data_IF_431655078786
#
_entry.id   IF_431655078786
#
_cell.length_a   1.000
_cell.length_b   1.000
_cell.length_c   1.000
_cell.angle_alpha   90.00
_cell.angle_beta   90.00
_cell.angle_gamma   90.00
#
_symmetry.space_group_name_H-M   'P 1'
#
loop_
_entity.id
_entity.type
_entity.pdbx_description
1 polymer ?
#
# COMPACT_ATOMS: atom_id res chain seq x y z
N UNK A 1 46.58 61.96 19.95
CA UNK A 1 46.03 61.77 17.89
C UNK A 1 46.86 60.32 17.48
N UNK A 2 45.86 59.38 17.31
CA UNK A 2 45.54 59.08 15.69
C UNK A 2 46.39 59.19 14.88
N UNK A 3 47.06 58.29 14.48
CA UNK A 3 45.95 57.45 13.38
C UNK A 3 46.92 56.27 12.23
N UNK A 4 46.93 54.99 12.32
CA UNK A 4 45.99 54.10 11.23
C UNK A 4 47.47 53.67 10.65
N UNK A 5 48.02 52.14 10.22
CA UNK A 5 47.02 51.59 8.87
C UNK A 5 47.36 50.09 9.05
N UNK A 6 46.43 49.32 8.91
CA UNK A 6 45.58 48.34 8.49
C UNK A 6 46.85 47.34 7.04
N UNK A 7 46.31 45.99 8.30
CA UNK A 7 47.03 45.14 6.85
C UNK A 7 45.70 44.44 6.45
N UNK A 8 45.93 43.81 5.29
CA UNK A 8 45.46 43.91 4.68
C UNK A 8 44.48 42.25 3.98
N UNK A 9 43.04 43.06 4.00
CA UNK A 9 42.10 41.81 3.28
C UNK A 9 42.30 41.87 1.51
N UNK A 10 42.50 40.75 1.27
CA UNK A 10 42.26 40.46 -0.28
C UNK A 10 43.42 39.25 -0.79
N UNK A 11 42.93 38.23 -1.01
CA UNK A 11 41.59 38.27 -2.32
C UNK A 11 42.20 36.25 -2.72
N UNK A 12 40.77 35.66 -2.26
CA UNK A 12 40.98 34.38 -3.42
C UNK A 12 39.50 34.25 -3.38
N UNK A 13 38.73 35.17 -4.18
CA UNK A 13 37.29 35.11 -4.77
C UNK A 13 37.31 35.33 -6.77
N UNK A 14 37.43 34.01 -6.84
CA UNK A 14 37.08 34.27 -8.46
C UNK A 14 37.53 32.66 -9.50
N UNK A 15 36.33 31.71 -8.78
CA UNK A 15 35.64 31.21 -10.02
C UNK A 15 34.36 30.70 -9.57
N UNK A 16 33.19 31.71 -10.20
CA UNK A 16 33.02 32.15 -11.48
C UNK A 16 31.92 30.84 -11.86
N UNK A 17 30.97 30.95 -11.90
CA UNK A 17 29.33 31.79 -12.51
C UNK A 17 28.54 30.96 -12.11
N UNK A 18 27.45 32.17 -12.11
CA UNK A 18 25.92 32.14 -11.43
C UNK A 18 25.56 32.40 -10.30
N UNK A 19 25.05 34.15 -10.56
CA UNK A 19 23.70 34.09 -10.05
C UNK A 19 23.59 34.81 -8.95
N UNK A 20 23.56 36.04 -8.59
CA UNK A 20 23.08 37.05 -7.63
C UNK A 20 23.22 37.08 -5.89
N UNK A 21 23.73 37.54 -5.35
CA UNK A 21 23.60 38.05 -4.24
C UNK A 21 23.46 37.48 -2.82
N UNK A 22 24.19 36.92 -2.10
CA UNK A 22 24.54 36.93 -0.47
C UNK A 22 25.03 38.32 -0.17
N UNK A 23 24.80 39.52 0.45
CA UNK A 23 25.90 40.49 0.43
C UNK A 23 25.83 39.95 2.02
N UNK A 24 27.15 39.55 2.67
CA UNK A 24 28.03 39.76 3.52
C UNK A 24 27.83 40.73 4.53
N UNK A 25 26.76 40.61 5.16
CA UNK A 25 26.24 41.32 5.99
C UNK A 25 26.99 41.53 7.24
N UNK A 26 28.18 42.79 7.74
CA UNK A 26 28.52 42.34 9.04
C UNK A 26 27.88 42.65 9.65
N UNK A 27 28.27 41.85 11.25
CA UNK A 27 27.94 41.73 12.35
C UNK A 27 27.65 42.84 13.01
N UNK A 28 26.40 43.32 13.28
CA UNK A 28 25.42 44.40 13.71
C UNK A 28 26.75 44.56 15.50
N UNK A 29 26.60 45.89 15.72
CA UNK A 29 27.33 45.95 17.18
C UNK A 29 26.46 45.29 17.97
N UNK A 30 25.24 44.99 18.16
CA UNK A 30 24.62 44.31 19.44
C UNK A 30 25.14 42.54 19.21
N UNK A 31 25.16 42.06 18.07
CA UNK A 31 25.25 40.33 17.64
C UNK A 31 26.88 40.37 17.89
N UNK A 32 28.15 41.52 17.84
CA UNK A 32 29.30 41.41 18.49
C UNK A 32 29.48 41.39 20.24
N UNK A 33 28.32 41.68 20.87
CA UNK A 33 28.27 42.27 21.97
C UNK A 33 27.88 40.91 22.95
N UNK A 34 26.83 40.41 22.08
CA UNK A 34 26.32 38.53 22.45
C UNK A 34 27.67 37.93 22.18
N UNK A 35 28.55 37.42 20.87
CA UNK A 35 29.27 36.82 20.63
C UNK A 35 30.45 36.85 21.74
N UNK A 36 30.87 38.06 21.93
CA UNK A 36 31.68 38.13 22.84
C UNK A 36 31.37 38.10 24.15
N UNK A 37 30.01 37.80 24.66
CA UNK A 37 29.58 37.36 25.87
C UNK A 37 29.52 35.83 25.83
N UNK A 38 29.26 35.30 25.01
CA UNK A 38 29.12 33.94 24.39
C UNK A 38 30.91 33.31 24.58
N UNK A 39 31.69 33.84 23.79
CA UNK A 39 33.05 33.62 24.12
C UNK A 39 33.42 33.23 25.44
N UNK A 40 33.44 34.63 26.07
CA UNK A 40 34.05 34.80 27.81
C UNK A 40 33.31 33.99 28.86
N UNK A 41 32.02 33.36 28.54
CA UNK A 41 31.43 32.08 29.22
C UNK A 41 32.17 31.01 28.91
N UNK A 42 32.88 30.64 27.61
CA UNK A 42 32.62 29.09 26.64
C UNK A 42 34.29 28.97 27.83
N UNK A 43 34.20 27.41 28.39
CA UNK A 43 35.89 26.81 28.70
C UNK A 43 35.96 26.35 28.24
N UNK A 44 37.81 25.96 28.06
CA UNK A 44 37.82 25.10 26.63
C UNK A 44 37.50 23.27 26.77
N UNK A 45 36.63 23.21 27.89
CA UNK A 45 36.35 21.78 28.29
C UNK A 45 35.10 22.33 27.70
N UNK A 46 33.86 23.04 27.79
CA UNK A 46 32.80 23.35 26.99
C UNK A 46 32.75 23.68 25.24
N UNK A 47 33.81 24.05 24.71
CA UNK A 47 34.81 24.42 23.24
C UNK A 47 34.65 22.69 22.75
N UNK A 48 35.64 21.99 23.61
CA UNK A 48 36.02 20.44 23.43
C UNK A 48 34.59 19.84 22.88
N UNK A 49 33.49 19.86 23.89
CA UNK A 49 32.48 19.03 24.15
C UNK A 49 31.78 19.56 22.68
N UNK A 50 31.84 21.08 22.14
CA UNK A 50 30.93 21.68 21.31
C UNK A 50 31.93 20.95 19.68
N UNK A 51 33.02 21.13 19.62
CA UNK A 51 33.56 20.56 18.62
C UNK A 51 32.94 19.06 18.43
N UNK A 52 33.14 17.74 19.41
CA UNK A 52 32.43 16.50 19.41
C UNK A 52 31.58 16.23 19.03
N UNK A 53 30.55 17.30 19.63
CA UNK A 53 29.20 17.21 18.86
C UNK A 53 28.98 17.76 17.59
N UNK A 54 29.66 18.91 17.15
CA UNK A 54 29.36 19.07 16.17
C UNK A 54 29.96 18.49 14.78
N UNK A 55 31.39 17.52 15.23
CA UNK A 55 31.74 16.52 14.40
C UNK A 55 30.55 15.32 14.31
N UNK A 56 30.40 14.67 15.06
CA UNK A 56 29.18 13.89 15.61
C UNK A 56 28.15 14.41 14.83
N UNK A 57 26.97 15.83 14.74
CA UNK A 57 25.84 16.03 13.78
C UNK A 57 26.40 15.89 12.52
N UNK A 58 27.59 16.17 12.07
CA UNK A 58 28.22 16.43 10.99
C UNK A 58 28.14 15.02 10.23
N UNK A 59 28.84 14.26 11.14
CA UNK A 59 28.56 12.35 10.77
C UNK A 59 27.18 11.85 10.37
N UNK A 60 26.36 12.46 11.38
CA UNK A 60 24.61 12.16 11.37
C UNK A 60 23.71 13.11 10.39
N UNK A 61 24.70 13.86 9.61
CA UNK A 61 23.93 14.57 8.35
C UNK A 61 24.36 13.72 7.14
N UNK A 62 25.83 13.45 7.23
CA UNK A 62 26.46 12.31 5.87
C UNK A 62 25.59 10.95 6.25
N UNK A 63 25.65 10.68 7.33
CA UNK A 63 24.31 9.17 7.25
C UNK A 63 22.90 9.80 6.64
N UNK A 64 22.65 11.00 7.38
CA UNK A 64 21.14 10.62 6.61
C UNK A 64 21.05 11.26 5.26
N UNK A 65 21.94 12.04 4.45
CA UNK A 65 22.55 12.13 2.95
C UNK A 65 22.23 10.61 2.55
N UNK A 66 22.96 9.77 2.71
CA UNK A 66 23.07 8.66 2.24
C UNK A 66 22.00 7.61 2.12
N UNK A 67 20.91 8.27 3.29
CA UNK A 67 19.83 7.14 3.56
C UNK A 67 19.10 7.91 2.39
N UNK A 68 18.69 8.93 2.06
CA UNK A 68 18.02 9.72 1.37
C UNK A 68 17.79 9.56 -0.26
N UNK A 69 19.81 9.36 0.03
CA UNK A 69 19.96 8.66 -2.03
C UNK A 69 19.41 7.38 -2.16
N UNK A 70 20.11 6.28 -0.64
CA UNK A 70 19.01 5.11 -0.96
C UNK A 70 18.03 5.06 -1.09
N UNK A 71 16.89 5.60 -0.33
CA UNK A 71 15.16 5.44 -0.54
C UNK A 71 15.27 6.13 -2.35
N UNK A 72 15.60 7.14 -2.42
CA UNK A 72 15.57 7.74 -3.78
C UNK A 72 15.51 6.47 -4.78
N UNK A 73 16.73 5.94 -4.53
CA UNK A 73 16.95 4.94 -5.58
C UNK A 73 15.95 3.65 -5.47
N UNK A 74 15.58 3.39 -4.08
CA UNK A 74 14.19 2.02 -4.13
C UNK A 74 13.30 2.45 -4.75
N UNK A 75 12.47 4.23 -4.74
CA UNK A 75 11.63 4.88 -5.26
C UNK A 75 11.68 4.36 -6.74
N UNK A 76 12.45 4.65 -7.05
CA UNK A 76 13.65 4.70 -9.04
C UNK A 76 12.83 3.22 -9.48
N UNK A 77 13.17 2.13 -8.43
CA UNK A 77 13.42 0.71 -8.57
C UNK A 77 11.70 0.21 -8.73
N UNK A 78 11.01 0.82 -8.10
CA UNK A 78 9.46 0.69 -7.70
C UNK A 78 8.81 0.87 -8.48
N UNK A 79 9.03 2.61 -9.15
CA UNK A 79 8.39 2.97 -10.14
C UNK A 79 8.56 1.92 -11.31
N UNK A 80 9.86 1.65 -11.74
CA UNK A 80 9.78 0.84 -12.61
C UNK A 80 8.72 -0.76 -12.68
N UNK A 81 9.23 -1.17 -11.53
CA UNK A 81 8.45 -2.10 -11.09
C UNK A 81 6.99 -2.34 -11.11
N UNK A 82 6.36 -1.41 -10.99
CA UNK A 82 5.06 -0.62 -11.14
C UNK A 82 4.56 -0.22 -12.60
N UNK A 83 5.58 0.13 -14.02
CA UNK A 83 5.32 0.49 -15.15
C UNK A 83 5.53 -1.03 -15.72
N UNK A 84 6.37 -1.68 -15.26
CA UNK A 84 6.13 -3.58 -15.94
C UNK A 84 5.43 -3.97 -15.53
N UNK A 85 4.54 -3.59 -14.13
CA UNK A 85 3.05 -4.71 -14.01
C UNK A 85 1.94 -3.85 -14.82
N UNK A 86 1.81 -2.79 -14.74
CA UNK A 86 0.98 -2.26 -15.56
C UNK A 86 1.28 -2.34 -17.03
N UNK A 87 2.40 -2.53 -17.73
CA UNK A 87 2.02 -2.94 -19.21
C UNK A 87 1.90 -4.60 -19.08
N UNK A 88 1.62 -5.34 -18.12
CA UNK A 88 1.65 -7.19 -17.72
C UNK A 88 0.73 -7.36 -17.33
N UNK A 89 -0.32 -6.41 -17.25
CA UNK A 89 -1.82 -6.10 -16.76
C UNK A 89 -2.49 -6.05 -18.23
N UNK A 90 -2.16 -4.91 -18.62
CA UNK A 90 -2.51 -4.75 -20.26
C UNK A 90 -2.63 -5.40 -21.07
N UNK A 91 -1.37 -6.13 -21.57
CA UNK A 91 -1.34 -7.44 -22.20
C UNK A 91 -2.06 -8.86 -21.82
N UNK A 92 -2.48 -8.88 -20.14
CA UNK A 92 -3.05 -10.18 -19.80
C UNK A 92 -4.99 -9.83 -20.56
N UNK A 93 -4.70 -8.62 -20.29
CA UNK A 93 -6.34 -7.92 -20.52
C UNK A 93 -6.87 -8.33 -21.99
N UNK A 94 -5.79 -7.56 -22.97
CA UNK A 94 -5.66 -7.75 -24.06
C UNK A 94 -5.85 -8.83 -24.33
N UNK A 95 -4.84 -10.00 -24.17
CA UNK A 95 -4.71 -11.50 -24.33
C UNK A 95 -6.58 -12.29 -23.82
N UNK A 96 -6.79 -11.41 -22.57
CA UNK A 96 -7.86 -12.10 -22.61
C UNK A 96 -9.42 -11.38 -23.11
N UNK A 97 -9.41 -10.56 -23.47
CA UNK A 97 -10.00 -9.92 -24.60
C UNK A 97 -10.08 -10.97 -25.73
N UNK A 98 -9.06 -10.86 -26.62
CA UNK A 98 -8.33 -11.96 -27.36
C UNK A 98 -9.26 -13.37 -27.79
N UNK A 99 -8.72 -13.96 -26.21
CA UNK A 99 -8.92 -15.07 -25.86
C UNK A 99 -10.72 -15.43 -25.82
N UNK A 100 -11.52 -14.40 -25.23
CA UNK A 100 -12.71 -13.86 -25.01
C UNK A 100 -13.53 -13.97 -26.59
N UNK A 101 -12.96 -13.32 -27.14
CA UNK A 101 -13.19 -13.35 -28.99
C UNK A 101 -13.45 -13.88 -29.32
N UNK A 102 -11.79 -14.96 -29.66
CA UNK A 102 -11.78 -16.07 -29.69
C UNK A 102 -12.59 -17.81 -29.43
N UNK A 103 -13.45 -17.02 -28.48
CA UNK A 103 -14.36 -18.49 -27.84
C UNK A 103 -15.81 -18.35 -27.91
N UNK A 104 -16.14 -16.66 -28.71
CA UNK A 104 -17.20 -16.36 -28.68
C UNK A 104 -17.60 -16.44 -30.31
N UNK A 105 -16.67 -17.24 -31.13
CA UNK A 105 -16.97 -18.33 -32.29
C UNK A 105 -17.85 -19.67 -31.65
N UNK A 106 -18.24 -19.92 -30.76
CA UNK A 106 -18.66 -21.21 -30.22
C UNK A 106 -19.30 -20.74 -29.11
N UNK A 107 -20.37 -19.63 -28.95
CA UNK A 107 -21.82 -19.43 -28.04
C UNK A 107 -21.13 -19.19 -26.66
N UNK A 108 -21.96 -18.28 -26.65
CA UNK A 108 -22.56 -18.02 -25.01
C UNK A 108 -23.22 -16.48 -25.31
N UNK A 109 -24.39 -16.42 -25.59
CA UNK A 109 -25.09 -15.70 -24.83
C UNK A 109 -24.92 -14.99 -23.61
N UNK A 110 -25.00 -13.92 -23.43
CA UNK A 110 -25.19 -13.33 -21.45
C UNK A 110 -26.79 -13.49 -21.51
N UNK A 111 -26.59 -14.57 -20.95
CA UNK A 111 -27.88 -15.16 -19.68
C UNK A 111 -27.47 -16.30 -19.08
N UNK A 112 -27.78 -16.18 -17.74
CA UNK A 112 -27.46 -16.35 -16.35
C UNK A 112 -27.13 -18.32 -17.28
N UNK A 113 -25.96 -18.51 -16.84
CA UNK A 113 -25.25 -19.60 -17.20
C UNK A 113 -25.23 -20.23 -15.82
N UNK A 114 -25.84 -21.13 -15.29
CA UNK A 114 -25.37 -22.35 -14.36
C UNK A 114 -23.95 -22.65 -13.56
N UNK A 115 -23.48 -21.69 -12.73
CA UNK A 115 -22.31 -22.10 -12.19
C UNK A 115 -22.23 -23.17 -12.16
N UNK A 116 -21.32 -24.55 -12.64
CA UNK A 116 -21.01 -25.97 -13.09
C UNK A 116 -20.51 -25.98 -11.48
N UNK A 117 -21.14 -26.79 -10.62
CA UNK A 117 -20.70 -26.66 -9.16
C UNK A 117 -19.75 -27.94 -9.09
N UNK A 118 -19.42 -28.57 -10.68
CA UNK A 118 -18.12 -29.07 -10.19
C UNK A 118 -16.77 -28.28 -10.36
N UNK A 119 -15.72 -29.50 -9.27
CA UNK A 119 -14.70 -28.66 -8.73
C UNK A 119 -14.84 -27.87 -7.46
N UNK A 120 -13.95 -26.95 -7.09
CA UNK A 120 -14.44 -26.10 -5.89
C UNK A 120 -14.85 -24.72 -6.00
N UNK A 121 -15.86 -24.38 -5.40
CA UNK A 121 -17.17 -23.22 -5.36
C UNK A 121 -17.00 -22.44 -4.30
N UNK A 122 -17.06 -21.18 -3.88
CA UNK A 122 -17.13 -19.78 -3.01
C UNK A 122 -18.58 -19.95 -2.90
N UNK A 123 -18.97 -19.85 -1.42
CA UNK A 123 -20.51 -19.30 -1.62
C UNK A 123 -20.27 -18.30 -0.56
N UNK A 124 -21.20 -17.18 -0.23
CA UNK A 124 -21.22 -16.02 0.87
C UNK A 124 -22.69 -16.21 1.55
N UNK A 125 -22.40 -17.09 3.17
CA UNK A 125 -23.49 -17.49 3.91
C UNK A 125 -24.05 -16.34 4.76
N UNK A 126 -25.04 -15.86 4.74
CA UNK A 126 -25.79 -14.53 5.34
C UNK A 126 -26.40 -14.87 6.19
N UNK A 127 -26.54 -16.09 7.08
CA UNK A 127 -27.32 -16.40 8.24
C UNK A 127 -27.58 -17.93 8.05
N UNK A 128 -28.53 -18.28 9.52
CA UNK A 128 -29.05 -19.64 9.84
C UNK A 128 -30.35 -19.40 10.43
N UNK A 129 -31.71 -19.71 9.53
CA UNK A 129 -32.81 -19.29 10.47
C UNK A 129 -33.43 -20.45 10.49
N UNK A 130 -34.21 -20.58 11.86
CA UNK A 130 -35.19 -21.50 12.04
C UNK A 130 -36.50 -21.31 11.78
N UNK A 131 -37.03 -20.00 11.71
CA UNK A 131 -38.66 -19.40 11.65
C UNK A 131 -38.87 -19.13 10.21
N UNK A 132 -38.08 -19.00 9.27
CA UNK A 132 -38.37 -18.56 8.00
C UNK A 132 -37.98 -19.54 6.84
N UNK A 133 -38.92 -20.32 6.20
CA UNK A 133 -38.72 -21.17 4.84
C UNK A 133 -38.41 -20.04 3.98
N UNK A 134 -37.20 -20.01 3.24
CA UNK A 134 -37.02 -19.45 1.93
C UNK A 134 -37.22 -20.32 0.97
N UNK A 135 -36.99 -21.75 1.08
CA UNK A 135 -36.22 -22.81 0.16
C UNK A 135 -37.37 -22.53 -1.38
N UNK A 136 -38.39 -21.68 -0.62
CA UNK A 136 -39.42 -21.83 -2.07
C UNK A 136 -38.71 -21.05 -3.29
N UNK A 137 -37.79 -19.63 -2.90
CA UNK A 137 -36.69 -18.87 -3.71
C UNK A 137 -35.35 -19.43 -4.25
N UNK A 138 -34.96 -20.77 -3.59
CA UNK A 138 -33.70 -21.39 -3.95
C UNK A 138 -33.62 -22.24 -5.76
N UNK A 139 -34.80 -22.74 -5.88
CA UNK A 139 -34.87 -23.59 -7.29
C UNK A 139 -34.51 -22.04 -8.36
N UNK A 140 -35.48 -21.02 -7.77
CA UNK A 140 -35.45 -19.88 -9.40
C UNK A 140 -34.67 -18.49 -9.24
N UNK A 141 -33.50 -18.75 -8.22
CA UNK A 141 -32.66 -17.93 -7.76
C UNK A 141 -30.61 -18.66 -8.05
N UNK A 142 -30.36 -19.26 -9.07
CA UNK A 142 -28.72 -19.12 -9.04
C UNK A 142 -27.52 -18.97 -8.18
N UNK A 143 -27.99 -17.11 -7.40
CA UNK A 143 -27.48 -16.78 -6.82
C UNK A 143 -27.59 -16.60 -5.48
N UNK A 144 -28.82 -17.39 -5.05
CA UNK A 144 -29.54 -17.74 -3.85
C UNK A 144 -30.45 -19.23 -3.42
N UNK A 145 -29.37 -19.51 -2.15
CA UNK A 145 -29.92 -21.00 -2.06
C UNK A 145 -29.59 -21.35 -0.49
N UNK A 146 -29.46 -22.47 -0.31
CA UNK A 146 -29.72 -22.40 1.47
C UNK A 146 -29.53 -24.27 1.13
N UNK A 147 -29.39 -24.69 2.72
CA UNK A 147 -29.05 -25.74 2.59
C UNK A 147 -29.82 -25.75 4.39
N UNK A 148 -30.69 -26.90 4.51
CA UNK A 148 -31.02 -27.48 6.05
C UNK A 148 -29.55 -27.77 6.92
N UNK A 149 -29.30 -27.43 8.11
CA UNK A 149 -28.36 -27.73 9.12
C UNK A 149 -29.48 -28.95 9.79
N UNK A 150 -27.85 -29.54 10.61
CA UNK A 150 -28.72 -30.65 11.55
C UNK A 150 -29.65 -30.53 12.15
N UNK A 151 -29.43 -29.11 12.80
CA UNK A 151 -30.44 -28.57 14.34
C UNK A 151 -31.78 -28.12 13.53
N UNK A 152 -32.12 -28.41 12.36
CA UNK A 152 -33.54 -27.71 11.75
C UNK A 152 -33.54 -26.43 11.44
N UNK A 153 -31.97 -25.79 11.07
CA UNK A 153 -32.03 -24.10 11.28
C UNK A 153 -31.62 -24.23 9.34
N UNK A 154 -32.26 -23.07 8.99
CA UNK A 154 -31.97 -22.70 7.06
C UNK A 154 -30.73 -21.98 7.19
N UNK A 155 -29.74 -22.69 6.60
CA UNK A 155 -28.55 -21.60 6.21
C UNK A 155 -28.53 -21.52 5.30
N UNK A 156 -28.72 -19.90 4.56
CA UNK A 156 -28.69 -19.11 3.58
C UNK A 156 -28.04 -18.59 3.22
N UNK A 157 -27.10 -18.83 2.06
CA UNK A 157 -26.01 -18.55 1.01
C UNK A 157 -26.30 -17.39 -0.13
N UNK A 158 -25.79 -16.89 -0.45
CA UNK A 158 -25.82 -15.62 -1.31
C UNK A 158 -24.31 -15.60 -2.42
N UNK A 159 -24.85 -15.42 -3.74
CA UNK A 159 -23.70 -15.79 -4.77
C UNK A 159 -22.64 -17.36 -4.81
N UNK A 160 -22.39 -17.38 -6.04
CA UNK A 160 -21.64 -18.54 -6.00
C UNK A 160 -20.25 -18.05 -6.69
N UNK A 161 -19.06 -18.18 -6.20
CA UNK A 161 -17.61 -18.02 -6.87
C UNK A 161 -17.14 -18.98 -6.95
N UNK A 162 -15.93 -18.85 -8.21
CA UNK A 162 -14.94 -20.26 -8.25
C UNK A 162 -13.25 -19.30 -7.85
N UNK A 163 -13.32 -18.24 -7.42
CA UNK A 163 -12.26 -17.36 -6.80
C UNK A 163 -12.18 -17.08 -5.57
N UNK A 164 -11.89 -17.21 -4.58
CA UNK A 164 -11.82 -16.56 -2.93
C UNK A 164 -11.88 -15.53 -2.69
N UNK A 165 -11.23 -14.49 -3.30
CA UNK A 165 -11.06 -13.24 -2.74
C UNK A 165 -12.05 -12.48 -4.22
N UNK A 166 -12.98 -12.61 -4.80
CA UNK A 166 -14.21 -12.57 -5.13
C UNK A 166 -14.86 -12.87 -4.11
N UNK A 167 -15.25 -13.72 -3.58
CA UNK A 167 -16.16 -13.85 -2.75
C UNK A 167 -16.27 -13.23 -1.38
N UNK A 168 -14.82 -13.01 -0.91
CA UNK A 168 -13.97 -12.23 0.02
C UNK A 168 -14.35 -10.87 -0.24
N UNK A 169 -14.20 -10.04 -1.66
CA UNK A 169 -15.20 -8.59 -1.52
C UNK A 169 -16.50 -9.02 -1.26
N UNK A 170 -17.14 -9.51 -1.90
CA UNK A 170 -18.83 -9.87 -1.76
C UNK A 170 -18.87 -9.77 -0.27
N UNK A 171 -18.32 -10.39 0.20
CA UNK A 171 -18.35 -10.51 1.94
C UNK A 171 -18.33 -9.33 2.66
N UNK A 172 -17.20 -8.48 2.08
CA UNK A 172 -17.16 -7.46 2.56
C UNK A 172 -17.90 -6.44 1.96
N UNK A 173 -18.46 -6.40 0.86
CA UNK A 173 -20.09 -5.20 0.54
C UNK A 173 -21.19 -5.51 1.63
N UNK A 174 -21.33 -7.28 1.75
CA UNK A 174 -22.54 -7.39 2.35
C UNK A 174 -22.60 -7.01 4.26
N UNK A 175 -21.52 -7.26 4.72
CA UNK A 175 -21.08 -6.52 5.92
C UNK A 175 -21.26 -4.93 6.41
N UNK A 176 -21.01 -4.32 4.97
CA UNK A 176 -20.65 -2.70 4.53
C UNK A 176 -22.40 -2.54 4.92
N UNK A 177 -23.47 -3.26 4.12
CA UNK A 177 -24.62 -3.11 3.97
C UNK A 177 -25.47 -4.06 5.29
N UNK A 178 -25.20 -4.10 6.06
CA UNK A 178 -25.68 -4.34 7.43
C UNK A 178 -25.81 -6.01 7.46
N UNK A 179 -25.07 -6.66 6.33
CA UNK A 179 -25.00 -8.24 6.71
C UNK A 179 -23.99 -8.92 7.51
N UNK A 180 -23.88 -8.08 8.89
CA UNK A 180 -22.64 -8.30 10.05
C UNK A 180 -21.84 -9.76 9.82
N UNK A 181 -22.91 -10.66 9.88
CA UNK A 181 -22.46 -12.06 10.21
C UNK A 181 -22.32 -13.11 9.09
N UNK A 182 -22.06 -12.31 7.66
CA UNK A 182 -21.74 -12.87 6.43
C UNK A 182 -20.28 -13.75 6.38
N UNK A 183 -20.21 -14.97 6.20
CA UNK A 183 -19.17 -15.76 6.40
C UNK A 183 -18.98 -16.60 4.93
N UNK A 184 -17.81 -16.85 4.31
CA UNK A 184 -17.58 -17.89 3.27
C UNK A 184 -17.56 -19.32 3.49
N UNK A 185 -18.24 -19.64 2.64
CA UNK A 185 -18.32 -21.36 2.73
C UNK A 185 -18.00 -21.88 1.61
N UNK A 186 -17.37 -23.13 1.56
CA UNK A 186 -16.60 -23.50 0.84
C UNK A 186 -17.30 -24.81 0.14
N UNK A 187 -17.36 -25.22 -1.48
CA UNK A 187 -17.95 -26.43 -1.70
C UNK A 187 -17.34 -27.19 -2.61
N UNK A 188 -17.00 -28.51 -2.61
CA UNK A 188 -16.30 -29.03 -3.63
C UNK A 188 -16.96 -30.23 -4.46
N UNK A 189 -17.19 -30.19 -5.64
CA UNK A 189 -17.96 -31.16 -6.12
C UNK A 189 -19.41 -31.34 -5.55
N UNK A 190 -20.10 -30.26 -5.37
CA UNK A 190 -21.61 -29.53 -4.39
C UNK A 190 -21.30 -30.61 -2.77
N UNK A 191 -20.86 -30.76 -2.20
CA UNK A 191 -20.30 -31.07 -1.39
C UNK A 191 -19.62 -30.25 -0.13
N UNK A 192 -19.98 -29.82 0.97
CA UNK A 192 -19.58 -28.74 1.58
C UNK A 192 -18.22 -29.50 2.56
N UNK A 193 -16.72 -28.33 2.46
CA UNK A 193 -15.49 -29.07 2.54
C UNK A 193 -15.23 -27.83 3.67
N UNK A 194 -14.53 -28.15 4.39
CA UNK A 194 -13.72 -26.91 5.07
C UNK A 194 -12.42 -26.13 3.95
N UNK A 195 -12.55 -24.66 4.61
CA UNK A 195 -12.22 -23.94 3.99
C UNK A 195 -10.80 -24.27 3.64
N UNK A 196 -9.90 -24.46 4.88
CA UNK A 196 -8.57 -24.79 4.99
C UNK A 196 -7.73 -25.56 4.20
N UNK A 197 -8.73 -26.93 4.05
CA UNK A 197 -8.75 -27.97 2.87
C UNK A 197 -8.02 -27.80 1.61
N UNK A 198 -9.22 -26.74 0.91
CA UNK A 198 -9.39 -26.07 -0.11
C UNK A 198 -8.07 -25.14 -0.54
N UNK A 199 -7.65 -24.11 0.39
CA UNK A 199 -7.14 -22.73 0.25
C UNK A 199 -5.14 -23.70 0.37
N UNK A 200 -4.62 -25.14 0.92
CA UNK A 200 -3.91 -25.94 0.75
C UNK A 200 -3.75 -26.38 -0.57
N UNK A 201 -5.09 -26.61 -1.23
CA UNK A 201 -5.23 -27.27 -2.61
C UNK A 201 -4.50 -26.10 -3.83
N UNK A 202 -4.51 -24.89 -3.69
CA UNK A 202 -4.56 -23.90 -4.67
C UNK A 202 -3.47 -23.22 -4.63
N UNK A 203 -2.42 -23.59 -3.83
CA UNK A 203 -0.80 -22.90 -3.25
C UNK A 203 -0.12 -23.82 -3.72
N UNK A 204 -0.20 -25.11 -4.59
CA UNK A 204 0.76 -25.92 -4.35
C UNK A 204 0.88 -26.32 -5.65
#
# INVERSE_FOLDING_TARGET
MMKKVILAIGLLFAIGLFGQSAQAQSLSKKEKKEWKKKLKSLTPEAYKQLTEDYAALKSKITDLDNQVDDLEGQLSDKSSELARKNNRISDLEDQLSSASASSSSTGSSKSGSKVDMNGIVFKVQIGAFRKKDLSKYFDNNENFGGEYGDDGEQKITLGVFRDYWEANTFKKYLREMGVKDAWIVSYKDGKRVPIKDVLEGVMK
#
